data_IF_437011849020
#
_entry.id   IF_437011849020
#
_cell.length_a   1.000
_cell.length_b   1.000
_cell.length_c   1.000
_cell.angle_alpha   90.00
_cell.angle_beta   90.00
_cell.angle_gamma   90.00
#
_symmetry.space_group_name_H-M   'P 1'
#
loop_
_entity.id
_entity.type
_entity.pdbx_description
1 polymer ?
#
# COMPACT_ATOMS: atom_id res chain seq x y z
N UNK A 1 7.98 -15.28 -8.79
CA UNK A 1 6.58 -15.02 -9.02
C UNK A 1 5.96 -15.64 -9.59
N UNK A 2 4.64 -16.28 -9.54
CA UNK A 2 3.83 -17.29 -10.03
C UNK A 2 3.19 -16.90 -11.42
N UNK A 3 3.20 -17.85 -12.38
CA UNK A 3 2.78 -17.34 -13.94
C UNK A 3 1.74 -16.40 -13.87
N UNK A 4 0.04 -16.79 -13.04
CA UNK A 4 -0.67 -16.14 -13.20
C UNK A 4 -0.22 -14.57 -12.22
N UNK A 5 0.29 -14.18 -11.22
CA UNK A 5 0.60 -13.17 -10.49
C UNK A 5 1.45 -12.32 -11.85
N UNK A 6 2.26 -13.00 -12.50
CA UNK A 6 3.40 -12.13 -13.10
C UNK A 6 2.39 -11.32 -14.61
N UNK A 7 1.64 -12.56 -15.14
CA UNK A 7 1.05 -11.96 -16.02
C UNK A 7 -0.23 -10.85 -15.45
N UNK A 8 -0.50 -10.68 -14.07
CA UNK A 8 -1.47 -9.74 -14.23
C UNK A 8 -0.41 -8.54 -13.43
N UNK A 9 0.77 -8.75 -13.44
CA UNK A 9 1.39 -7.76 -13.57
C UNK A 9 1.86 -6.72 -14.24
N UNK A 10 2.22 -7.95 -15.69
CA UNK A 10 2.64 -7.31 -17.03
C UNK A 10 1.79 -6.72 -18.07
N UNK A 11 0.46 -6.68 -17.03
CA UNK A 11 -0.82 -6.50 -18.26
C UNK A 11 -1.41 -4.93 -17.04
N UNK A 12 -1.11 -4.75 -15.75
CA UNK A 12 -1.77 -4.08 -15.26
C UNK A 12 -1.58 -2.16 -15.92
N UNK A 13 -2.29 -1.41 -15.70
CA UNK A 13 -2.67 -0.29 -15.46
C UNK A 13 -2.30 0.54 -14.50
N UNK A 14 -1.96 1.69 -14.63
CA UNK A 14 -1.74 2.65 -13.55
C UNK A 14 -3.03 2.31 -12.15
N UNK A 15 -4.18 2.70 -12.85
CA UNK A 15 -5.04 2.77 -11.83
C UNK A 15 -5.19 1.51 -10.81
N UNK A 16 -5.00 0.07 -11.46
CA UNK A 16 -4.52 -1.12 -10.51
C UNK A 16 -4.10 -0.67 -9.75
N UNK A 17 -2.96 -0.22 -9.47
CA UNK A 17 -1.92 0.40 -8.37
C UNK A 17 -2.86 1.21 -7.34
N UNK A 18 -2.62 0.74 -6.07
CA UNK A 18 -3.09 1.61 -5.31
C UNK A 18 -2.82 1.71 -3.59
N UNK A 19 -2.47 2.70 -3.16
CA UNK A 19 -2.13 2.65 -1.67
C UNK A 19 -2.92 1.90 -1.01
N UNK A 20 -2.90 0.78 -0.26
CA UNK A 20 -4.15 0.04 1.00
C UNK A 20 -3.69 0.33 2.85
N UNK A 21 -4.38 0.16 3.07
CA UNK A 21 -4.15 0.33 4.73
C UNK A 21 -4.14 -1.51 4.99
N UNK A 22 -3.93 -2.40 4.03
CA UNK A 22 -4.15 -3.79 4.12
C UNK A 22 -3.43 -4.33 5.17
N UNK A 23 -2.21 -3.96 5.40
CA UNK A 23 -1.08 -4.50 6.36
C UNK A 23 -1.96 -4.76 7.70
N UNK A 24 -1.68 -5.87 8.25
CA UNK A 24 -1.77 -5.91 9.66
C UNK A 24 -0.77 -4.94 11.07
N UNK A 25 0.46 -4.68 10.39
CA UNK A 25 1.46 -3.61 10.94
C UNK A 25 0.75 -2.26 11.13
N UNK A 26 -0.19 -1.82 10.29
CA UNK A 26 -0.94 0.02 10.53
C UNK A 26 0.30 0.45 9.59
N UNK A 27 0.65 -0.39 8.83
CA UNK A 27 2.18 0.66 7.24
C UNK A 27 1.23 0.76 6.35
N UNK A 28 1.33 1.59 5.52
CA UNK A 28 0.94 1.74 4.08
C UNK A 28 1.35 -0.19 3.31
N UNK A 29 0.51 -0.30 2.10
CA UNK A 29 0.78 -1.22 1.45
C UNK A 29 0.51 -1.16 -0.03
N UNK A 30 1.60 -1.12 -0.53
CA UNK A 30 1.22 -0.87 -2.00
C UNK A 30 0.33 -2.20 -3.14
N UNK A 31 -1.22 -2.01 -3.01
CA UNK A 31 -1.45 -3.42 -3.29
C UNK A 31 -1.93 -3.22 -5.19
N UNK A 32 -1.60 -4.45 -5.75
CA UNK A 32 -2.67 -4.27 -6.89
C UNK A 32 -3.67 -5.06 -6.93
N UNK A 33 -5.00 -4.21 -7.43
CA UNK A 33 -6.32 -4.64 -7.92
C UNK A 33 -6.32 -6.73 -7.75
N UNK A 34 -7.43 -7.05 -7.78
CA UNK A 34 -7.71 -8.35 -8.47
C UNK A 34 -6.68 -9.38 -8.05
N UNK A 35 -5.68 -9.31 -7.13
CA UNK A 35 -5.28 -10.55 -7.00
C UNK A 35 -6.01 -11.78 -6.09
N UNK A 36 -5.03 -12.97 -6.35
CA UNK A 36 -5.87 -14.59 -5.60
C UNK A 36 -6.48 -13.85 -4.19
N UNK A 37 -5.60 -12.89 -3.05
CA UNK A 37 -5.83 -12.44 -2.00
C UNK A 37 -6.84 -11.60 -1.79
N UNK A 38 -7.07 -10.74 -2.52
CA UNK A 38 -7.91 -9.57 -2.67
C UNK A 38 -9.88 -10.31 -3.08
N UNK A 39 -10.05 -11.38 -4.26
CA UNK A 39 -10.73 -12.58 -4.97
C UNK A 39 -10.72 -13.64 -2.79
N UNK A 40 -9.91 -13.53 -2.34
CA UNK A 40 -10.32 -14.71 -1.26
C UNK A 40 -10.33 -13.96 -0.10
N UNK A 41 -10.19 -12.39 0.33
CA UNK A 41 -10.86 -11.55 1.07
C UNK A 41 -12.26 -11.07 1.14
N UNK A 42 -12.63 -11.13 -0.52
CA UNK A 42 -13.82 -10.46 -0.75
C UNK A 42 -14.63 -11.77 -0.62
N UNK A 43 -14.27 -13.16 -0.84
CA UNK A 43 -15.54 -14.44 -1.26
C UNK A 43 -15.37 -14.88 0.60
N UNK A 44 -14.17 -14.34 1.45
CA UNK A 44 -14.95 -14.44 2.98
C UNK A 44 -15.58 -13.73 3.81
N UNK A 45 -15.66 -12.26 3.19
CA UNK A 45 -16.60 -11.01 3.99
C UNK A 45 -17.85 -12.00 3.78
N UNK A 46 -17.93 -11.99 2.27
CA UNK A 46 -19.33 -12.44 1.74
C UNK A 46 -20.39 -13.30 2.14
N UNK A 47 -19.28 -14.42 3.15
CA UNK A 47 -19.33 -15.32 3.76
C UNK A 47 -19.66 -14.95 5.32
N UNK A 48 -19.60 -14.13 5.25
CA UNK A 48 -19.48 -13.11 7.06
C UNK A 48 -18.92 -14.45 7.90
N UNK A 49 -17.45 -14.43 7.03
CA UNK A 49 -16.45 -14.95 7.90
C UNK A 49 -15.32 -13.90 7.58
N UNK A 50 -15.12 -12.75 7.80
CA UNK A 50 -14.16 -11.50 7.05
C UNK A 50 -12.69 -12.18 7.84
N UNK A 51 -11.54 -12.06 7.34
CA UNK A 51 -10.18 -12.26 8.14
C UNK A 51 -9.71 -14.09 7.74
N UNK A 52 -8.70 -13.97 7.88
CA UNK A 52 -7.96 -15.29 7.77
C UNK A 52 -7.79 -16.13 8.87
N UNK A 53 -7.93 -17.17 9.24
CA UNK A 53 -7.27 -18.14 9.94
C UNK A 53 -5.92 -18.35 10.20
N UNK A 54 -5.59 -17.35 11.19
CA UNK A 54 -3.85 -16.98 11.43
C UNK A 54 -3.30 -18.23 12.00
N UNK A 55 -2.63 -19.09 11.00
CA UNK A 55 -1.68 -20.37 11.72
C UNK A 55 -0.53 -19.95 11.60
N UNK A 56 0.14 -19.20 10.92
CA UNK A 56 1.36 -18.44 11.34
C UNK A 56 1.71 -17.64 12.35
N UNK A 57 1.04 -16.73 12.95
CA UNK A 57 1.07 -15.94 13.49
C UNK A 57 2.57 -14.68 13.46
N UNK A 58 3.29 -14.66 12.37
CA UNK A 58 4.26 -13.90 12.53
C UNK A 58 4.15 -12.61 12.30
N UNK A 59 2.70 -11.80 12.23
CA UNK A 59 2.63 -10.35 12.30
C UNK A 59 1.29 -10.36 13.18
N UNK A 60 1.25 -10.76 14.60
CA UNK A 60 0.77 -10.89 15.95
C UNK A 60 0.96 -9.82 16.76
N UNK A 61 0.41 -8.96 17.08
CA UNK A 61 0.83 -7.69 17.71
C UNK A 61 -0.11 -7.00 18.39
N UNK A 62 -1.22 -7.20 18.34
CA UNK A 62 -2.51 -6.87 18.83
C UNK A 62 -2.95 -7.68 19.91
N UNK A 63 -2.98 -6.78 21.00
CA UNK A 63 -3.57 -7.28 22.65
C UNK A 63 -5.04 -6.65 23.12
N UNK A 64 -5.77 -6.14 21.97
CA UNK A 64 -6.99 -5.23 22.15
C UNK A 64 -8.26 -5.86 23.33
N UNK A 65 -7.80 -7.55 22.60
CA UNK A 65 -9.29 -8.58 23.23
C UNK A 65 -8.82 -9.77 23.67
N UNK A 66 -7.74 -10.27 23.85
CA UNK A 66 -6.74 -11.34 24.33
C UNK A 66 -5.65 -11.08 24.86
N UNK A 67 -5.54 -11.85 25.93
CA UNK A 67 -3.69 -11.44 26.68
C UNK A 67 -2.91 -11.77 25.63
N UNK A 68 -2.93 -12.57 25.16
CA UNK A 68 -1.74 -13.20 24.07
C UNK A 68 -2.31 -12.33 22.51
N UNK A 69 -1.26 -11.82 21.75
CA UNK A 69 -1.34 -11.11 20.68
C UNK A 69 -1.92 -11.78 19.79
N UNK A 70 -2.70 -10.78 19.23
CA UNK A 70 -3.63 -11.85 17.86
C UNK A 70 -3.24 -10.76 16.28
N UNK A 71 -3.04 -11.13 15.56
CA UNK A 71 -3.24 -10.39 14.45
C UNK A 71 -4.27 -9.84 13.77
N UNK A 72 -4.17 -8.53 13.19
CA UNK A 72 -5.95 -7.72 12.77
C UNK A 72 -6.33 -8.08 11.20
N UNK A 73 -5.55 -8.94 10.79
CA UNK A 73 -6.09 -9.30 9.71
C UNK A 73 -6.23 -10.82 10.23
N UNK A 74 -6.59 -11.13 11.36
CA UNK A 74 -7.04 -12.96 11.72
C UNK A 74 -8.31 -12.65 11.63
N UNK A 75 -8.93 -13.58 11.54
CA UNK A 75 -10.73 -14.13 11.90
C UNK A 75 -11.37 -13.80 12.97
N UNK A 76 -10.11 -13.95 14.21
CA UNK A 76 -10.82 -13.94 15.43
C UNK A 76 -10.83 -12.33 15.63
N UNK A 77 -9.94 -11.82 15.41
CA UNK A 77 -9.66 -10.48 15.80
C UNK A 77 -10.83 -9.44 14.86
N UNK A 78 -10.80 -9.82 13.64
CA UNK A 78 -12.06 -9.29 12.85
C UNK A 78 -13.38 -9.49 13.28
N UNK A 79 -13.62 -10.97 13.54
CA UNK A 79 -14.66 -10.95 14.41
C UNK A 79 -15.39 -10.02 16.05
N UNK A 80 -14.22 -10.35 16.32
CA UNK A 80 -14.28 -9.93 17.91
C UNK A 80 -14.79 -8.22 17.50
N UNK A 81 -13.96 -7.28 16.85
CA UNK A 81 -14.16 -5.83 16.33
C UNK A 81 -15.34 -5.70 15.79
N UNK A 82 -15.87 -6.27 14.53
CA UNK A 82 -16.94 -6.32 14.41
C UNK A 82 -18.49 -6.43 15.23
N UNK A 83 -17.94 -7.28 15.87
CA UNK A 83 -19.11 -7.63 17.23
C UNK A 83 -18.71 -6.08 18.46
N UNK A 84 -17.92 -5.64 18.62
CA UNK A 84 -18.60 -4.61 19.43
C UNK A 84 -18.47 -3.09 18.45
N UNK A 85 -17.61 -3.05 17.31
CA UNK A 85 -18.76 -1.81 16.46
C UNK A 85 -20.07 -1.95 16.32
N UNK A 86 -20.53 -3.04 16.53
CA UNK A 86 -22.14 -3.53 15.91
C UNK A 86 -23.32 -3.05 17.30
N UNK A 87 -22.23 -3.34 18.33
CA UNK A 87 -22.46 -2.72 19.81
C UNK A 87 -22.70 -1.31 20.43
N UNK A 88 -22.24 -0.69 20.04
CA UNK A 88 -21.78 0.41 19.73
C UNK A 88 -22.76 1.66 19.40
N UNK A 89 -23.95 1.11 18.65
CA UNK A 89 -25.18 1.80 18.34
C UNK A 89 -25.14 3.20 17.28
N UNK A 90 -24.05 2.79 16.22
CA UNK A 90 -23.26 3.68 15.66
C UNK A 90 -24.37 3.79 14.43
N UNK A 91 -24.53 5.13 13.62
CA UNK A 91 -25.37 5.17 12.49
C UNK A 91 -25.03 4.01 11.19
N UNK A 92 -25.86 3.94 10.35
CA UNK A 92 -25.27 2.59 9.71
C UNK A 92 -24.02 3.25 8.56
N UNK A 93 -24.12 4.67 8.28
CA UNK A 93 -23.42 4.95 7.13
C UNK A 93 -21.71 4.81 8.12
N UNK A 94 -21.83 5.47 9.18
CA UNK A 94 -20.55 5.24 10.22
C UNK A 94 -20.17 3.90 10.26
N UNK A 95 -21.33 2.94 10.66
CA UNK A 95 -20.29 1.85 10.80
C UNK A 95 -20.07 1.02 9.88
N UNK A 96 -20.40 1.11 8.60
CA UNK A 96 -19.73 0.49 7.58
C UNK A 96 -18.78 0.72 6.89
N UNK A 97 -18.73 2.32 7.41
CA UNK A 97 -17.07 2.79 6.81
C UNK A 97 -16.03 2.26 8.27
N UNK A 98 -16.23 1.97 9.43
CA UNK A 98 -15.56 1.13 10.24
C UNK A 98 -14.70 -0.07 9.94
N UNK A 99 -16.34 -0.81 9.38
CA UNK A 99 -15.57 -2.42 9.27
C UNK A 99 -15.43 -2.47 8.01
N UNK A 100 -15.32 -1.53 6.94
CA UNK A 100 -14.56 -1.90 5.94
C UNK A 100 -13.33 -1.48 6.30
N UNK A 101 -12.76 -0.61 7.20
CA UNK A 101 -10.87 -0.74 7.85
C UNK A 101 -10.61 -1.84 8.30
N UNK A 102 -11.54 -2.76 8.79
CA UNK A 102 -11.27 -3.41 9.66
C UNK A 102 -11.28 -4.94 8.73
N UNK A 103 -11.76 -5.01 7.57
CA UNK A 103 -12.24 -5.59 6.54
C UNK A 103 -10.68 -5.76 5.41
N UNK A 104 -10.26 -4.58 5.57
CA UNK A 104 -9.03 -4.07 4.12
C UNK A 104 -7.74 -4.71 4.94
N UNK A 105 -7.67 -5.46 5.82
CA UNK A 105 -6.59 -6.01 6.59
C UNK A 105 -6.35 -7.99 5.56
N UNK A 106 -5.50 -7.29 4.79
CA UNK A 106 -4.78 -9.17 4.02
C UNK A 106 -4.28 -9.68 5.54
N UNK A 107 -3.69 -11.01 4.95
CA UNK A 107 -2.87 -11.99 5.89
C UNK A 107 -1.80 -11.82 4.86
N UNK A 108 -0.93 -11.27 5.01
CA UNK A 108 0.25 -11.01 4.59
C UNK A 108 1.36 -11.90 4.89
N UNK A 109 1.53 -12.88 5.93
CA UNK A 109 1.90 -13.97 5.89
C UNK A 109 1.87 -15.37 4.93
N UNK A 110 0.38 -15.40 4.45
CA UNK A 110 0.52 -16.57 3.98
C UNK A 110 0.75 -15.66 2.45
N UNK A 111 -0.18 -14.58 1.79
CA UNK A 111 0.05 -13.83 0.64
C UNK A 111 0.84 -13.69 0.09
N UNK A 112 2.18 -12.91 0.66
CA UNK A 112 3.43 -12.88 0.46
C UNK A 112 4.07 -13.91 0.41
N UNK A 113 4.14 -15.01 0.63
CA UNK A 113 4.78 -16.77 0.83
C UNK A 113 4.41 -17.46 -0.43
N UNK A 114 3.39 -17.05 -0.58
CA UNK A 114 2.55 -18.33 -1.90
C UNK A 114 3.12 -18.16 -2.99
N UNK A 115 3.61 -17.01 -3.67
CA UNK A 115 3.91 -17.14 -4.84
C UNK A 115 5.07 -18.14 -5.18
N UNK A 116 6.31 -17.66 -4.20
CA UNK A 116 7.42 -18.99 -4.41
C UNK A 116 7.39 -19.98 -4.12
N UNK A 117 6.20 -20.74 -3.32
CA UNK A 117 5.97 -22.04 -2.58
C UNK A 117 5.19 -22.63 -4.47
N UNK A 118 4.20 -21.53 -4.93
CA UNK A 118 3.43 -22.22 -5.68
C UNK A 118 4.81 -22.89 -6.88
N UNK A 119 5.53 -22.27 -7.18
CA UNK A 119 6.82 -22.36 -8.20
C UNK A 119 7.82 -23.09 -8.29
N UNK A 120 7.95 -23.07 -6.62
CA UNK A 120 9.03 -24.48 -6.16
C UNK A 120 8.02 -25.58 -5.82
N UNK A 121 6.74 -25.89 -5.89
CA UNK A 121 5.90 -26.81 -5.86
C UNK A 121 6.11 -27.71 -4.30
N UNK A 122 6.17 -26.51 -3.25
CA UNK A 122 6.45 -26.41 -2.17
C UNK A 122 5.10 -26.75 -1.35
N UNK A 123 4.91 -27.66 -0.45
CA UNK A 123 3.55 -28.26 -0.09
C UNK A 123 3.02 -27.05 1.08
N UNK A 124 1.36 -26.23 0.50
CA UNK A 124 1.11 -25.25 1.04
C UNK A 124 0.31 -25.95 2.35
N UNK A 125 0.76 -25.45 4.04
CA UNK A 125 -0.46 -26.07 3.99
C UNK A 125 -2.19 -25.10 4.49
N UNK A 126 -3.26 -26.07 4.62
CA UNK A 126 -4.58 -25.74 5.37
C UNK A 126 -4.81 -25.29 3.67
N UNK A 127 -4.28 -25.17 2.75
CA UNK A 127 -4.53 -25.16 1.25
C UNK A 127 -4.53 -22.97 0.95
N UNK A 128 -4.05 -22.40 1.45
CA UNK A 128 -3.70 -21.76 1.38
C UNK A 128 -3.05 -20.88 0.85
N UNK A 129 -3.07 -20.95 -0.76
CA UNK A 129 -2.18 -20.91 -1.95
C UNK A 129 -2.83 -19.24 -2.73
N UNK A 130 -3.43 -18.41 -1.87
CA UNK A 130 -3.75 -17.03 -2.30
C UNK A 130 -2.29 -16.60 -2.21
N UNK A 131 -2.35 -15.69 -3.40
CA UNK A 131 -1.04 -14.51 -3.32
C UNK A 131 -1.17 -12.78 -3.17
N UNK A 132 -0.39 -12.35 -2.74
CA UNK A 132 -0.60 -10.85 -2.10
C UNK A 132 0.76 -10.75 -2.67
N UNK A 133 0.82 -9.44 -3.14
CA UNK A 133 2.30 -8.26 -3.78
C UNK A 133 2.41 -7.47 -3.91
N UNK A 134 3.35 -6.55 -3.39
CA UNK A 134 3.27 -4.74 -3.01
C UNK A 134 4.43 -4.73 -4.15
N UNK A 135 4.29 -4.30 -5.56
CA UNK A 135 4.78 -4.35 -6.61
C UNK A 135 5.44 -2.63 -6.53
N UNK A 136 4.86 -1.84 -5.79
CA UNK A 136 5.16 -0.33 -5.55
C UNK A 136 4.34 0.62 -7.07
N UNK A 137 4.52 2.03 -7.13
CA UNK A 137 3.43 2.68 -7.79
C UNK A 137 4.49 2.20 -9.06
N UNK A 138 6.02 2.77 -9.21
CA UNK A 138 6.87 2.49 -10.40
C UNK A 138 6.42 1.44 -11.15
N UNK A 139 6.06 0.40 -10.99
CA UNK A 139 5.48 -1.12 -11.92
C UNK A 139 4.68 -0.46 -12.83
N UNK A 140 3.50 0.24 -12.53
CA UNK A 140 3.20 1.37 -13.91
C UNK A 140 3.52 1.21 -15.33
N UNK A 141 5.23 1.94 -15.16
CA UNK A 141 5.60 1.91 -16.16
C UNK A 141 6.19 0.76 -16.96
N UNK A 142 6.38 -0.04 -16.77
CA UNK A 142 6.65 -1.30 -17.24
C UNK A 142 5.78 -2.17 -17.77
N UNK A 143 5.44 -2.83 -19.16
CA UNK A 143 4.46 -3.65 -19.78
C UNK A 143 5.27 -4.96 -20.39
N UNK A 144 5.56 -5.88 -19.33
CA UNK A 144 5.74 -6.79 -20.04
C UNK A 144 6.64 -8.35 -18.96
N UNK A 145 6.85 -9.16 -19.22
CA UNK A 145 8.11 -10.33 -18.19
C UNK A 145 9.54 -10.24 -18.62
N UNK A 146 10.00 -9.34 -17.69
CA UNK A 146 11.40 -9.37 -18.36
C UNK A 146 12.43 -10.07 -17.79
N UNK A 147 13.27 -10.99 -17.99
CA UNK A 147 14.85 -11.37 -17.70
C UNK A 147 15.08 -10.38 -16.60
N UNK A 148 15.97 -10.74 -15.98
CA UNK A 148 17.28 -10.11 -15.01
C UNK A 148 18.33 -9.38 -16.27
N UNK A 149 18.30 -9.81 -16.94
CA UNK A 149 19.50 -9.24 -17.99
C UNK A 149 18.86 -8.22 -18.59
N UNK A 150 17.35 -8.43 -19.27
CA UNK A 150 16.78 -6.94 -19.71
C UNK A 150 16.61 -5.76 -18.39
N UNK A 151 16.74 -6.63 -17.34
CA UNK A 151 16.82 -5.14 -16.24
C UNK A 151 18.26 -4.68 -16.22
N UNK A 152 18.86 -5.48 -16.42
CA UNK A 152 20.10 -5.13 -15.91
C UNK A 152 20.41 -3.99 -17.01
N UNK A 153 19.82 -4.35 -18.31
CA UNK A 153 20.24 -4.19 -19.58
C UNK A 153 19.58 -2.24 -19.83
N UNK A 154 18.21 -2.36 -18.91
CA UNK A 154 17.61 -1.13 -19.00
C UNK A 154 18.29 -0.10 -17.81
N UNK A 155 18.60 -0.66 -16.92
CA UNK A 155 19.37 0.34 -15.53
C UNK A 155 21.18 1.06 -16.12
N UNK A 156 21.23 0.19 -16.84
CA UNK A 156 22.84 0.41 -17.54
C UNK A 156 22.26 1.34 -18.95
N UNK A 157 21.13 1.65 -19.17
CA UNK A 157 20.70 2.40 -20.32
C UNK A 157 20.93 1.32 -22.01
N UNK A 158 21.21 0.32 -22.52
CA UNK A 158 21.59 -0.53 -23.36
C UNK A 158 20.03 -1.15 -23.47
N UNK A 159 19.14 -0.80 -23.01
CA UNK A 159 17.82 -1.06 -23.39
C UNK A 159 16.55 -0.14 -22.69
N UNK A 160 15.75 0.09 -23.49
CA UNK A 160 14.21 0.53 -22.67
C UNK A 160 13.25 0.11 -22.60
N UNK A 161 12.71 -0.36 -21.57
CA UNK A 161 11.43 -1.13 -20.92
C UNK A 161 10.55 -0.47 -20.45
N UNK A 162 10.83 0.90 -20.26
CA UNK A 162 9.31 1.72 -19.91
C UNK A 162 8.50 1.43 -21.08
N UNK A 163 7.28 1.78 -20.97
CA UNK A 163 5.94 1.56 -21.37
C UNK A 163 5.84 3.22 -22.27
N UNK A 164 4.60 3.22 -23.17
CA UNK A 164 4.24 4.94 -23.46
C UNK A 164 3.99 5.79 -22.49
N UNK A 165 3.69 5.68 -21.47
CA UNK A 165 3.42 6.27 -20.10
C UNK A 165 4.88 7.33 -19.76
N UNK A 166 4.96 8.41 -19.42
CA UNK A 166 5.56 9.66 -19.01
C UNK A 166 5.91 8.97 -17.73
N UNK A 167 7.30 7.96 -17.54
CA UNK A 167 7.70 7.96 -16.02
C UNK A 167 8.52 9.15 -15.60
N UNK A 168 7.44 10.07 -14.72
CA UNK A 168 8.24 11.09 -13.83
C UNK A 168 9.39 10.81 -13.23
N UNK A 169 10.17 11.65 -12.84
CA UNK A 169 11.27 11.42 -11.77
C UNK A 169 11.23 10.86 -10.60
N UNK A 170 11.94 10.29 -10.42
CA UNK A 170 11.74 8.96 -8.85
C UNK A 170 10.92 9.69 -7.71
N UNK A 171 12.39 11.14 -7.19
CA UNK A 171 11.88 12.03 -6.24
C UNK A 171 10.31 12.28 -6.48
N UNK A 172 10.29 12.75 -7.53
CA UNK A 172 8.70 14.02 -8.15
C UNK A 172 7.50 12.28 -7.82
N UNK A 173 8.10 10.85 -7.96
CA UNK A 173 7.00 10.26 -7.50
C UNK A 173 6.77 9.86 -6.18
N UNK A 174 7.88 10.20 -5.35
CA UNK A 174 7.82 9.69 -4.20
C UNK A 174 7.61 10.98 -3.39
N UNK A 175 7.46 12.29 -3.44
CA UNK A 175 7.21 13.31 -3.00
C UNK A 175 5.25 13.16 -3.54
N UNK A 176 4.55 12.47 -4.28
CA UNK A 176 3.53 12.74 -4.78
C UNK A 176 2.77 11.39 -3.91
N UNK A 177 3.78 10.37 -3.07
CA UNK A 177 3.31 9.06 -2.19
C UNK A 177 2.86 9.98 -1.09
N UNK A 178 3.85 11.14 -0.37
CA UNK A 178 4.07 11.03 0.57
C UNK A 178 3.39 12.37 0.56
N UNK A 179 2.60 12.99 -0.15
CA UNK A 179 1.71 14.28 -0.37
C UNK A 179 0.32 13.73 0.14
N UNK A 180 0.12 12.42 -0.80
CA UNK A 180 -1.33 11.70 -1.07
C UNK A 180 -1.26 11.19 0.45
N UNK A 181 -0.48 10.62 0.96
CA UNK A 181 -0.02 9.80 2.53
C UNK A 181 -0.90 11.16 3.44
N UNK A 182 -0.35 12.12 3.54
CA UNK A 182 -0.56 13.10 4.37
C UNK A 182 -1.97 13.52 4.29
N UNK A 183 -2.43 13.49 3.02
CA UNK A 183 -3.68 14.25 2.78
C UNK A 183 -4.69 13.49 3.05
N UNK A 184 -4.69 11.90 3.29
CA UNK A 184 -5.43 11.00 3.53
C UNK A 184 -5.30 10.59 4.92
N UNK A 185 -4.28 11.24 5.49
CA UNK A 185 -3.99 11.00 7.25
C UNK A 185 -4.71 12.29 7.70
N UNK A 186 -4.66 13.40 6.95
CA UNK A 186 -5.38 15.42 7.65
C UNK A 186 -6.93 14.37 7.56
N UNK A 187 -7.73 14.28 5.95
CA UNK A 187 -8.63 13.64 6.28
C UNK A 187 -9.33 12.52 7.12
N UNK A 188 -8.27 11.88 7.56
CA UNK A 188 -8.91 10.36 8.63
C UNK A 188 -9.02 11.17 9.76
N UNK A 189 -8.79 12.22 10.43
CA UNK A 189 -8.51 13.16 11.28
C UNK A 189 -9.46 14.72 11.28
N UNK A 190 -10.35 14.60 10.51
CA UNK A 190 -11.66 15.31 10.76
C UNK A 190 -12.15 15.99 11.33
N UNK A 191 -12.45 14.91 12.39
CA UNK A 191 -13.96 15.30 13.10
C UNK A 191 -12.89 16.16 14.32
N UNK A 192 -11.81 15.84 14.76
CA UNK A 192 -11.05 16.35 15.90
C UNK A 192 -9.73 16.31 15.69
N UNK A 193 -8.44 17.54 15.42
CA UNK A 193 -7.66 16.95 15.66
C UNK A 193 -7.05 17.73 16.93
N UNK A 194 -6.27 16.39 17.51
CA UNK A 194 -5.44 16.41 19.15
C UNK A 194 -4.11 17.61 18.75
N UNK A 195 -4.30 17.93 19.31
CA UNK A 195 -2.85 19.20 19.32
C UNK A 195 -1.56 18.11 18.90
N UNK A 196 -1.46 16.95 19.25
CA UNK A 196 -0.29 15.84 19.26
C UNK A 196 -0.45 15.25 17.80
N UNK A 197 -1.66 15.71 16.81
CA UNK A 197 -1.76 15.11 15.35
C UNK A 197 -1.30 16.66 14.56
N UNK A 198 -1.73 17.13 14.99
CA UNK A 198 -1.51 18.96 14.62
C UNK A 198 0.21 19.04 14.41
N UNK A 199 0.80 18.78 15.81
CA UNK A 199 2.04 19.14 15.62
C UNK A 199 2.98 17.99 14.98
N UNK A 200 1.95 16.95 14.79
CA UNK A 200 2.86 15.88 13.51
C UNK A 200 2.59 15.97 12.18
N UNK A 201 1.23 16.53 12.00
CA UNK A 201 1.44 17.04 10.68
C UNK A 201 1.97 18.06 10.17
N UNK A 202 2.29 19.24 10.97
CA UNK A 202 3.15 20.70 11.07
C UNK A 202 4.47 20.21 10.56
N UNK A 203 4.97 19.26 11.42
CA UNK A 203 6.57 18.34 11.57
C UNK A 203 6.87 17.73 9.92
N UNK A 204 5.48 16.86 9.75
CA UNK A 204 5.90 16.52 8.18
C UNK A 204 5.69 17.63 6.98
N UNK A 205 4.66 18.35 7.38
CA UNK A 205 4.71 19.49 6.08
C UNK A 205 6.13 19.75 5.99
N UNK A 206 6.60 20.54 7.49
CA UNK A 206 7.75 21.32 7.21
C UNK A 206 8.91 20.59 6.64
N UNK A 207 9.36 18.99 7.29
CA UNK A 207 10.32 18.34 6.57
C UNK A 207 10.11 17.97 4.70
N UNK A 208 9.05 17.75 4.40
CA UNK A 208 9.00 17.70 2.90
C UNK A 208 9.23 19.03 2.41
N UNK A 209 8.92 20.38 2.68
CA UNK A 209 9.07 21.32 2.07
C UNK A 209 10.85 21.55 2.51
N UNK A 210 11.46 21.07 3.09
CA UNK A 210 12.80 21.19 3.36
C UNK A 210 13.56 20.26 2.50
N UNK A 211 12.68 19.44 2.27
CA UNK A 211 13.08 18.20 1.38
C UNK A 211 12.86 18.59 -0.47
N UNK A 212 11.75 19.19 -0.41
CA UNK A 212 11.67 20.28 -2.20
C UNK A 212 12.87 21.03 -2.18
N UNK A 213 12.71 22.22 -1.29
CA UNK A 213 13.95 22.98 -1.70
C UNK A 213 15.40 22.64 -1.34
N UNK A 214 15.59 21.25 -0.66
CA UNK A 214 17.00 20.69 -1.18
C UNK A 214 17.07 20.05 -2.73
N UNK A 215 16.22 19.88 -3.12
CA UNK A 215 16.74 19.40 -4.58
C UNK A 215 16.52 20.39 -5.36
N UNK A 216 15.58 21.52 -5.36
CA UNK A 216 15.59 22.45 -5.76
C UNK A 216 17.32 23.19 -6.00
N UNK A 217 17.60 23.03 -4.67
CA UNK A 217 19.16 23.89 -4.30
C UNK A 217 20.03 23.00 -5.40
N UNK A 218 20.10 21.57 -5.64
CA UNK A 218 20.76 20.59 -6.27
C UNK A 218 20.81 20.76 -7.69
N UNK A 219 19.75 20.85 -8.33
CA UNK A 219 18.92 20.75 -9.20
C UNK A 219 19.60 22.51 -9.98
N UNK A 220 19.61 23.59 -9.39
CA UNK A 220 20.44 24.81 -9.60
C UNK A 220 22.11 24.85 -9.69
N UNK A 221 22.53 23.86 -8.75
CA UNK A 221 23.83 24.08 -8.55
C UNK A 221 24.50 22.58 -9.75
N UNK A 222 23.66 21.62 -9.71
CA UNK A 222 24.56 20.73 -10.70
C UNK A 222 23.78 20.95 -12.39
N UNK A 223 22.68 21.64 -12.73
CA UNK A 223 22.19 21.63 -13.81
C UNK A 223 21.70 20.64 -14.63
N UNK A 224 22.03 19.11 -14.64
CA UNK A 224 21.70 18.09 -14.94
C UNK A 224 20.56 17.49 -14.48
N UNK A 225 20.19 17.19 -13.40
CA UNK A 225 19.29 16.99 -12.71
C UNK A 225 17.78 16.90 -13.56
N UNK A 226 17.50 15.83 -14.14
CA UNK A 226 16.04 15.89 -14.70
C UNK A 226 15.00 15.64 -14.45
N UNK A 227 14.66 16.30 -12.93
CA UNK A 227 13.69 16.82 -12.51
C UNK A 227 12.84 17.83 -13.13
N UNK A 228 11.19 17.36 -13.37
CA UNK A 228 10.39 18.44 -13.60
C UNK A 228 10.01 19.34 -12.94
N UNK A 229 10.54 20.68 -13.38
CA UNK A 229 10.62 21.80 -12.18
C UNK A 229 9.01 22.19 -12.22
N UNK A 230 8.30 21.62 -13.20
CA UNK A 230 6.76 22.27 -13.22
C UNK A 230 6.13 21.18 -12.26
N UNK A 231 6.55 19.92 -12.29
CA UNK A 231 5.87 18.98 -11.49
C UNK A 231 6.00 19.45 -9.48
N UNK A 232 7.23 19.98 -9.84
CA UNK A 232 8.07 19.86 -8.28
C UNK A 232 6.91 21.33 -7.65
N UNK A 233 6.93 22.24 -8.60
CA UNK A 233 6.35 23.74 -7.92
C UNK A 233 4.43 23.19 -8.05
N UNK A 234 4.34 22.36 -9.05
CA UNK A 234 3.10 22.05 -8.28
C UNK A 234 2.54 21.56 -7.18
N UNK A 235 3.25 20.37 -6.56
CA UNK A 235 3.26 20.00 -5.79
C UNK A 235 3.45 20.82 -4.17
N UNK A 236 4.88 21.52 -4.31
CA UNK A 236 5.16 22.55 -3.61
C UNK A 236 3.38 23.37 -2.74
N UNK A 237 3.22 23.78 -4.50
CA UNK A 237 1.95 24.94 -3.78
C UNK A 237 1.00 23.62 -3.33
N UNK A 238 0.97 22.49 -3.66
CA UNK A 238 -0.31 21.25 -3.18
C UNK A 238 0.33 21.61 -1.43
N UNK A 239 1.08 20.93 -1.31
CA UNK A 239 1.83 21.07 0.14
C UNK A 239 1.15 21.89 1.01
N UNK A 240 1.73 23.58 0.81
CA UNK A 240 1.19 24.75 1.03
C UNK A 240 -0.21 25.02 1.34
N UNK A 241 -0.99 24.65 0.51
CA UNK A 241 -2.31 24.68 0.77
C UNK A 241 -2.66 23.52 2.00
N UNK A 242 -2.20 22.67 2.00
CA UNK A 242 -2.62 21.51 3.74
C UNK A 242 -2.50 21.91 4.55
N UNK A 243 -3.29 22.22 5.26
CA UNK A 243 -3.14 22.41 7.03
C UNK A 243 -3.55 24.13 7.02
#
# INVERSE_FOLDING_TARGET
MDDKTLFQLSTAKKEDFYLSDASPLGVPFHNLRKTSSDEQRIKRIEKGRPGSPCYKKYLSNNTEFTDLPICTASRQYQSLKIKELKEQGLEKAALQVQITKIEEKDCLCEGLSSAARIINKIPIPHKLSVVTVCPGPNLAYFSGIFSLKNMINHIYGYENLNNNLERPHMFINELKLYIDFLQKRIIDCSDSLSEKQSKYFSKFKSNLLAGIEYYKTKHRLLMELPVNMKQLISLNFQLNKMI
#
